data_IF_566369411041
#
_entry.id   IF_566369411041
#
_cell.length_a   1.000
_cell.length_b   1.000
_cell.length_c   1.000
_cell.angle_alpha   90.00
_cell.angle_beta   90.00
_cell.angle_gamma   90.00
#
_symmetry.space_group_name_H-M   'P 1'
#
loop_
_entity.id
_entity.type
_entity.pdbx_description
1 polymer ?
#
# COMPACT_ATOMS: atom_id res chain seq x y z
N UNK A 1 8.20 -27.75 11.34
CA UNK A 1 6.87 -27.33 10.42
C UNK A 1 6.79 -25.72 11.22
N UNK A 2 7.61 -25.22 11.55
CA UNK A 2 7.87 -23.76 11.91
C UNK A 2 8.18 -22.69 11.09
N UNK A 3 8.67 -23.10 10.02
CA UNK A 3 9.08 -21.68 8.93
C UNK A 3 8.02 -21.54 7.87
N UNK A 4 6.98 -22.38 7.40
CA UNK A 4 5.28 -22.38 6.66
C UNK A 4 4.54 -21.41 7.66
N UNK A 5 4.59 -21.79 8.95
CA UNK A 5 3.68 -21.04 10.07
C UNK A 5 4.26 -19.60 9.70
N UNK A 6 5.47 -19.00 10.00
CA UNK A 6 5.84 -18.27 9.99
C UNK A 6 5.34 -17.04 8.85
N UNK A 7 5.56 -17.57 7.73
CA UNK A 7 5.61 -17.19 6.51
C UNK A 7 3.91 -16.69 5.97
N UNK A 8 2.72 -17.79 6.34
CA UNK A 8 1.21 -17.67 6.56
C UNK A 8 1.16 -16.49 7.28
N UNK A 9 2.07 -16.09 8.58
CA UNK A 9 1.85 -14.93 9.82
C UNK A 9 2.34 -14.11 8.95
N UNK A 10 2.91 -13.80 8.63
CA UNK A 10 3.42 -12.41 7.40
C UNK A 10 2.16 -12.15 6.31
N UNK A 11 2.09 -13.07 5.99
CA UNK A 11 1.26 -12.30 4.17
C UNK A 11 -0.59 -12.32 5.11
N UNK A 12 -0.59 -13.18 6.45
CA UNK A 12 -1.72 -11.97 7.16
C UNK A 12 -2.00 -10.91 7.61
N UNK A 13 -0.90 -10.89 8.06
CA UNK A 13 -0.48 -8.93 8.71
C UNK A 13 -0.71 -8.31 7.41
N UNK A 14 0.52 -8.25 6.32
CA UNK A 14 0.82 -7.42 5.63
C UNK A 14 -0.91 -7.37 4.40
N UNK A 15 -1.34 -8.37 4.45
CA UNK A 15 -3.01 -7.74 3.90
C UNK A 15 -3.60 -7.09 4.84
N UNK A 16 -3.99 -6.82 6.47
CA UNK A 16 -4.34 -6.23 7.16
C UNK A 16 -3.78 -5.23 7.06
N UNK A 17 -2.54 -4.87 7.02
CA UNK A 17 -1.67 -3.67 7.27
C UNK A 17 -1.81 -2.97 6.29
N UNK A 18 -2.17 -3.38 4.85
CA UNK A 18 -2.32 -2.81 3.41
C UNK A 18 -3.81 -2.82 3.74
N UNK A 19 -4.72 -3.25 4.22
CA UNK A 19 -6.51 -3.14 3.84
C UNK A 19 -6.90 -1.92 4.96
N UNK A 20 -5.92 -1.58 6.79
CA UNK A 20 -6.37 -0.76 7.26
C UNK A 20 -5.81 0.26 6.33
N UNK A 21 -4.73 0.75 5.91
CA UNK A 21 -4.34 1.72 5.51
C UNK A 21 -5.07 2.39 4.52
N UNK A 22 -5.58 1.60 3.57
CA UNK A 22 -6.99 1.80 1.83
C UNK A 22 -7.97 1.88 2.51
N UNK A 23 -8.44 1.59 4.05
CA UNK A 23 -9.86 2.11 4.74
C UNK A 23 -9.66 2.94 5.20
N UNK A 24 -8.63 3.62 5.94
CA UNK A 24 -8.26 5.02 6.41
C UNK A 24 -8.29 5.94 4.96
N UNK A 25 -7.64 5.73 3.89
CA UNK A 25 -7.84 6.47 2.98
C UNK A 25 -9.24 6.92 2.39
N UNK A 26 -9.80 5.51 2.07
CA UNK A 26 -11.16 5.34 1.29
C UNK A 26 -12.25 6.07 2.06
N UNK A 27 -12.19 6.68 3.86
CA UNK A 27 -12.97 7.07 4.98
C UNK A 27 -12.41 8.49 4.77
N UNK A 28 -11.34 8.81 4.90
CA UNK A 28 -10.50 10.59 4.60
C UNK A 28 -11.19 10.95 3.27
N UNK A 29 -11.32 10.12 1.72
CA UNK A 29 -11.62 10.70 0.31
C UNK A 29 -13.21 10.46 0.44
N UNK A 30 -14.09 10.02 1.28
CA UNK A 30 -15.53 9.71 1.45
C UNK A 30 -15.88 11.47 2.66
N UNK A 31 -14.98 11.74 3.36
CA UNK A 31 -15.13 12.71 4.26
C UNK A 31 -15.22 14.30 3.23
N UNK A 32 -14.13 14.18 2.61
CA UNK A 32 -13.34 15.39 1.44
C UNK A 32 -14.30 15.73 0.63
N UNK A 33 -15.10 14.37 0.31
CA UNK A 33 -16.28 14.22 -1.38
C UNK A 33 -15.25 14.41 -2.25
N UNK A 34 -13.94 13.44 -2.34
CA UNK A 34 -13.02 13.12 -2.84
C UNK A 34 -13.32 11.69 -3.67
N UNK A 35 -13.22 12.01 -5.09
CA UNK A 35 -13.21 10.45 -5.77
C UNK A 35 -11.78 10.47 -6.35
N UNK A 36 -11.05 9.76 -5.37
CA UNK A 36 -9.36 9.16 -5.50
C UNK A 36 -9.86 7.50 -5.69
N UNK A 37 -9.39 7.49 -6.53
CA UNK A 37 -8.85 6.07 -7.35
C UNK A 37 -8.55 4.61 -6.50
N UNK A 38 -8.22 5.00 -5.26
CA UNK A 38 -7.83 3.21 -4.74
C UNK A 38 -8.47 3.11 -3.06
N UNK A 39 -9.34 2.33 -2.89
CA UNK A 39 -9.75 1.96 -1.35
C UNK A 39 -9.13 0.60 -0.82
N UNK A 40 -9.56 0.19 0.15
CA UNK A 40 -8.75 -0.84 1.13
C UNK A 40 -8.52 -1.76 0.18
N UNK A 41 -9.33 -2.27 -0.44
CA UNK A 41 -8.52 -3.78 -1.63
C UNK A 41 -7.62 -3.65 -2.54
N UNK A 42 -6.93 -2.46 -2.80
CA UNK A 42 -6.25 -1.90 -3.70
C UNK A 42 -5.04 -1.85 -3.03
N UNK A 43 -5.12 -1.19 -1.87
CA UNK A 43 -4.13 -1.43 -1.11
C UNK A 43 -3.05 -3.04 -0.10
N UNK A 44 -4.63 -3.46 0.13
CA UNK A 44 -3.93 -4.78 0.71
C UNK A 44 -3.63 -5.30 -0.76
N UNK A 45 -3.85 -5.31 -2.02
CA UNK A 45 -2.98 -6.20 -3.49
C UNK A 45 -1.95 -5.58 -3.69
N UNK A 46 -1.74 -4.05 -3.17
CA UNK A 46 -0.15 -3.49 -3.31
C UNK A 46 0.42 -4.12 -2.31
N UNK A 47 0.50 -4.16 -1.11
CA UNK A 47 1.25 -5.15 -0.20
C UNK A 47 1.35 -6.67 -0.09
N UNK A 48 0.50 -6.88 -0.43
CA UNK A 48 1.49 -7.84 -0.98
C UNK A 48 1.59 -8.21 -2.35
N UNK A 49 1.42 -7.51 -3.18
CA UNK A 49 2.38 -7.75 -4.21
C UNK A 49 4.12 -7.41 -3.51
N UNK A 50 4.21 -5.95 -2.88
CA UNK A 50 5.51 -6.04 -2.16
C UNK A 50 6.01 -7.11 -1.51
N UNK A 51 5.15 -7.82 -0.91
CA UNK A 51 5.80 -9.07 0.02
C UNK A 51 6.53 -10.03 -1.31
N UNK A 52 5.22 -10.38 -2.09
CA UNK A 52 5.88 -11.45 -3.44
C UNK A 52 7.22 -10.74 -4.16
N UNK A 53 7.29 -9.60 -4.24
CA UNK A 53 8.54 -8.89 -4.74
C UNK A 53 9.45 -9.74 -3.97
N UNK A 54 9.67 -9.65 -2.80
CA UNK A 54 11.11 -10.22 -1.91
C UNK A 54 11.53 -11.82 -2.22
N UNK A 55 10.67 -12.61 -3.12
CA UNK A 55 11.09 -13.79 -3.40
C UNK A 55 11.31 -13.69 -4.92
N UNK A 56 11.24 -12.95 -5.73
CA UNK A 56 11.43 -12.89 -7.25
C UNK A 56 12.83 -12.28 -7.10
N UNK A 57 13.96 -12.28 -7.48
CA UNK A 57 15.32 -11.83 -7.25
C UNK A 57 15.29 -10.94 -8.44
N UNK A 58 14.56 -10.41 -8.91
CA UNK A 58 14.53 -9.45 -9.74
C UNK A 58 14.71 -7.50 -9.21
N UNK A 59 14.68 -6.71 -9.93
CA UNK A 59 14.74 -5.67 -9.95
C UNK A 59 13.16 -4.58 -9.90
N UNK A 60 12.58 -5.02 -8.66
CA UNK A 60 11.04 -5.41 -8.77
C UNK A 60 10.58 -3.85 -8.54
N UNK A 61 11.48 -2.72 -8.22
CA UNK A 61 11.81 -1.43 -8.52
C UNK A 61 10.57 -1.21 -9.76
N UNK A 62 11.00 -1.80 -10.70
CA UNK A 62 10.59 -1.75 -12.13
C UNK A 62 8.91 -1.77 -12.22
N UNK A 63 8.50 -3.03 -11.47
CA UNK A 63 7.11 -3.33 -11.29
C UNK A 63 6.60 -2.29 -10.61
N UNK A 64 7.30 -1.48 -9.69
CA UNK A 64 6.43 -0.22 -9.13
C UNK A 64 6.56 0.63 -10.10
N UNK A 65 7.19 1.19 -10.73
CA UNK A 65 7.06 2.10 -11.80
C UNK A 65 6.13 1.75 -12.53
N UNK A 66 5.98 0.74 -13.06
CA UNK A 66 4.88 0.08 -13.80
C UNK A 66 3.37 0.58 -13.68
N UNK A 67 3.20 0.03 -12.19
CA UNK A 67 2.22 0.55 -11.54
C UNK A 67 1.79 1.70 -11.14
N UNK A 68 2.83 2.99 -10.88
CA UNK A 68 2.39 3.88 -10.77
C UNK A 68 2.20 4.57 -12.33
N UNK A 69 2.86 3.93 -13.07
CA UNK A 69 2.93 4.46 -14.62
C UNK A 69 1.37 3.86 -15.63
N UNK A 70 0.60 2.84 -15.02
CA UNK A 70 -0.61 2.28 -15.23
C UNK A 70 -1.68 3.16 -14.75
N UNK A 71 -1.07 3.65 -13.11
CA UNK A 71 -1.76 4.82 -12.43
C UNK A 71 -1.63 6.32 -13.37
N UNK A 72 -1.16 6.50 -13.91
CA UNK A 72 -0.79 7.71 -14.83
C UNK A 72 -1.55 7.51 -15.96
N UNK A 73 -1.50 6.44 -16.58
CA UNK A 73 -1.99 6.21 -18.13
C UNK A 73 -3.09 5.87 -18.20
N UNK A 74 -3.75 5.21 -16.63
CA UNK A 74 -5.64 5.08 -16.81
C UNK A 74 -6.44 6.68 -16.51
N UNK A 75 -5.27 7.33 -15.80
CA UNK A 75 -5.61 9.22 -15.24
C UNK A 75 -5.64 9.72 -16.63
N UNK A 76 -4.94 9.71 -17.82
CA UNK A 76 -4.76 10.47 -18.71
C UNK A 76 -5.56 10.55 -19.84
N UNK A 77 -6.91 9.60 -19.27
CA UNK A 77 -8.09 9.03 -19.76
C UNK A 77 -9.44 10.16 -19.75
N UNK A 78 -9.67 10.72 -18.64
CA UNK A 78 -10.70 11.57 -17.68
C UNK A 78 -11.13 12.09 -17.23
N UNK A 79 -10.19 13.11 -16.37
CA UNK A 79 -10.41 13.90 -15.54
C UNK A 79 -9.88 15.25 -15.44
N UNK A 80 -9.93 16.55 -15.14
CA UNK A 80 -9.19 17.83 -15.03
C UNK A 80 -9.45 18.20 -13.38
N UNK A 81 -9.84 16.59 -12.58
CA UNK A 81 -9.48 17.27 -11.18
C UNK A 81 -8.51 16.93 -9.92
N UNK A 82 -8.22 18.41 -9.24
CA UNK A 82 -6.73 18.35 -8.76
C UNK A 82 -6.77 16.53 -7.08
N UNK A 83 -6.37 16.16 -7.57
CA UNK A 83 -6.27 14.31 -6.98
C UNK A 83 -4.71 14.72 -5.93
N UNK A 84 -5.37 14.47 -4.94
CA UNK A 84 -4.48 14.61 -3.63
C UNK A 84 -2.73 13.26 -3.49
N UNK A 85 -1.45 14.18 -4.30
CA UNK A 85 -0.21 13.55 -3.92
C UNK A 85 -0.04 12.51 -2.85
N UNK A 86 -1.07 12.58 -1.71
CA UNK A 86 -0.95 11.77 -0.65
C UNK A 86 -1.64 9.95 -0.92
N UNK A 87 -2.06 10.34 -1.85
CA UNK A 87 -2.47 8.98 -2.61
C UNK A 87 -1.51 7.99 -3.02
N UNK A 88 -0.50 8.70 -3.68
CA UNK A 88 -0.03 7.76 -4.72
C UNK A 88 1.21 7.81 -3.81
N UNK A 89 1.91 8.55 -2.76
CA UNK A 89 2.64 8.21 -1.81
C UNK A 89 2.42 7.15 -0.96
N UNK A 90 1.24 6.99 -0.45
CA UNK A 90 0.59 6.10 0.75
C UNK A 90 0.60 4.87 -0.20
N UNK A 91 0.35 4.62 -1.54
CA UNK A 91 0.26 3.36 -2.11
C UNK A 91 1.90 2.89 -1.83
N UNK A 92 2.59 3.75 -2.32
CA UNK A 92 4.04 3.47 -2.74
C UNK A 92 4.92 3.13 -1.23
N UNK A 93 4.17 3.64 0.17
CA UNK A 93 4.83 3.29 1.49
C UNK A 93 4.43 1.93 1.93
N UNK A 94 3.05 1.75 1.40
CA UNK A 94 2.68 0.41 1.45
C UNK A 94 3.05 -0.34 0.91
N UNK A 95 3.40 -0.30 -0.44
CA UNK A 95 4.55 -1.78 -1.24
C UNK A 95 5.32 -1.90 -0.49
N UNK A 96 6.29 -1.03 -0.07
CA UNK A 96 7.51 -1.05 1.07
C UNK A 96 7.58 -1.61 1.90
N UNK A 97 6.44 -1.39 3.04
CA UNK A 97 5.99 -2.15 3.91
C UNK A 97 6.28 -3.29 3.46
N UNK A 98 5.11 -3.78 2.58
CA UNK A 98 5.04 -5.61 2.26
C UNK A 98 6.75 -5.96 1.62
N UNK A 99 7.54 -5.25 1.20
CA UNK A 99 8.81 -5.52 1.22
C UNK A 99 9.66 -6.01 2.52
N UNK A 100 9.48 -5.06 3.62
CA UNK A 100 10.08 -4.93 4.47
C UNK A 100 9.40 -6.19 5.22
N UNK A 101 8.29 -6.58 5.62
CA UNK A 101 7.92 -7.53 6.60
C UNK A 101 8.58 -9.05 6.52
N UNK A 102 9.57 -9.17 5.43
CA UNK A 102 10.27 -10.38 5.13
C UNK A 102 11.33 -10.41 6.01
N UNK A 103 11.61 -8.57 6.21
CA UNK A 103 13.54 -8.71 6.73
C UNK A 103 12.75 -8.22 8.19
N UNK A 104 11.74 -7.36 8.66
CA UNK A 104 11.52 -7.47 10.11
C UNK A 104 10.53 -7.33 9.84
N UNK A 105 9.63 -8.09 10.94
CA UNK A 105 8.06 -7.97 11.07
C UNK A 105 7.83 -6.98 11.70
N UNK A 106 8.37 -7.05 13.71
CA UNK A 106 8.19 -5.91 14.60
C UNK A 106 8.38 -4.48 13.91
N UNK A 107 9.57 -3.99 13.35
CA UNK A 107 9.56 -2.83 12.57
C UNK A 107 8.59 -2.43 11.31
N UNK A 108 8.05 -3.40 10.80
CA UNK A 108 7.07 -3.35 9.67
C UNK A 108 5.51 -2.72 10.70
N UNK A 109 4.94 -3.44 11.55
CA UNK A 109 4.07 -2.76 12.22
C UNK A 109 4.20 -1.81 12.81
N UNK A 110 5.48 -1.25 12.99
CA UNK A 110 5.65 0.03 14.15
C UNK A 110 5.36 1.26 12.78
N UNK A 111 5.72 1.09 11.67
CA UNK A 111 6.01 2.06 10.56
C UNK A 111 4.81 2.31 9.87
N UNK A 112 3.57 1.02 9.80
CA UNK A 112 2.58 0.82 9.24
C UNK A 112 1.66 1.61 10.21
N UNK A 113 1.64 1.49 11.91
CA UNK A 113 0.59 2.53 12.57
C UNK A 113 1.29 3.66 12.05
N UNK A 114 2.31 4.12 11.96
CA UNK A 114 3.01 5.26 12.36
C UNK A 114 2.28 6.13 11.20
N UNK A 115 2.24 5.61 9.52
CA UNK A 115 2.10 5.85 8.50
C UNK A 115 0.23 6.22 8.88
N UNK A 116 -0.48 5.47 9.50
CA UNK A 116 -1.98 5.70 9.76
C UNK A 116 -1.90 6.41 10.20
N UNK A 117 -0.85 6.99 11.44
CA UNK A 117 -1.54 7.85 12.31
C UNK A 117 -0.55 9.05 11.65
N UNK A 118 0.25 9.62 10.74
CA UNK A 118 0.41 10.60 10.01
C UNK A 118 -1.02 10.68 9.18
N UNK A 119 -1.39 9.87 8.26
CA UNK A 119 -2.87 10.10 7.37
C UNK A 119 -3.67 10.77 7.73
N UNK A 120 -3.85 10.20 9.51
CA UNK A 120 -5.07 10.74 9.88
C UNK A 120 -4.63 12.18 10.83
N UNK A 121 -3.68 12.74 11.04
CA UNK A 121 -3.18 13.85 11.37
C UNK A 121 -3.33 15.02 10.42
N UNK A 122 -3.54 14.83 8.79
CA UNK A 122 -4.11 15.45 7.94
C UNK A 122 -6.00 15.86 7.58
N UNK A 123 -6.28 15.31 8.12
CA UNK A 123 -7.77 15.07 8.77
C UNK A 123 -8.38 16.48 9.48
#
# INVERSE_FOLDING_TARGET
MDLLSNEYIKILIIIIIGFVIGLQRELSNFYKNRTDLAGARTFSIVALIGYLSTYINSNLIYVLGLIIAIGYYLNNINDNSHRGITTEVSLIATYILGILINKNLELTIYIAVLIVFLLNLKS
#
